data_IF_652014417220
#
_entry.id   IF_652014417220
#
_cell.length_a   1.000
_cell.length_b   1.000
_cell.length_c   1.000
_cell.angle_alpha   90.00
_cell.angle_beta   90.00
_cell.angle_gamma   90.00
#
_symmetry.space_group_name_H-M   'P 1'
#
loop_
_entity.id
_entity.type
_entity.pdbx_description
1 polymer ?
#
# COMPACT_ATOMS: atom_id res chain seq x y z
N UNK A 1 8.41 9.35 -17.23
CA UNK A 1 7.53 8.08 -17.88
C UNK A 1 7.83 6.60 -16.11
N UNK A 2 7.02 6.21 -15.61
CA UNK A 2 6.65 5.28 -14.46
C UNK A 2 8.29 4.07 -15.20
N UNK A 3 8.97 3.98 -13.78
CA UNK A 3 9.92 2.84 -14.16
C UNK A 3 9.11 1.46 -14.16
N UNK A 4 7.61 1.44 -13.82
CA UNK A 4 6.96 0.15 -13.74
C UNK A 4 6.33 -0.24 -14.54
N UNK A 5 6.11 -1.46 -15.16
CA UNK A 5 5.21 -2.26 -15.97
C UNK A 5 4.80 -2.66 -15.07
N UNK A 6 2.91 -3.05 -14.89
CA UNK A 6 2.47 -3.64 -14.23
C UNK A 6 1.81 -4.51 -15.25
N UNK A 7 1.58 -6.27 -14.81
CA UNK A 7 0.80 -6.51 -15.65
C UNK A 7 -0.69 -7.66 -15.06
N UNK A 8 -2.21 -7.45 -15.99
CA UNK A 8 -2.85 -8.32 -15.64
C UNK A 8 -2.74 -9.73 -15.89
N UNK A 9 -3.40 -10.81 -16.47
CA UNK A 9 -3.19 -12.35 -17.15
C UNK A 9 -4.25 -12.76 -17.48
N UNK A 10 -4.49 -13.02 -19.18
CA UNK A 10 -5.31 -13.27 -20.03
C UNK A 10 -5.56 -14.17 -19.51
N UNK A 11 -4.72 -15.17 -18.98
CA UNK A 11 -4.85 -16.73 -18.15
C UNK A 11 -5.83 -16.98 -16.92
N UNK A 12 -5.55 -15.85 -16.08
CA UNK A 12 -6.52 -15.90 -14.65
C UNK A 12 -7.71 -14.55 -14.66
N UNK A 13 -8.30 -14.62 -13.85
CA UNK A 13 -9.49 -14.28 -13.32
C UNK A 13 -8.94 -12.58 -13.08
N UNK A 14 -9.45 -11.83 -13.87
CA UNK A 14 -9.21 -10.21 -13.72
C UNK A 14 -10.07 -9.67 -12.09
N UNK A 15 -9.27 -9.85 -11.11
CA UNK A 15 -9.35 -9.58 -9.76
C UNK A 15 -9.30 -8.12 -9.64
N UNK A 16 -8.83 -7.46 -10.78
CA UNK A 16 -9.21 -5.95 -10.68
C UNK A 16 -7.57 -5.20 -9.92
N UNK A 17 -6.80 -5.92 -9.86
CA UNK A 17 -5.31 -5.92 -9.22
C UNK A 17 -4.53 -6.49 -10.04
N UNK A 18 -3.43 -5.89 -10.77
CA UNK A 18 -1.83 -6.59 -11.67
C UNK A 18 -1.47 -8.00 -10.78
N UNK A 19 -1.21 -8.24 -11.76
CA UNK A 19 -0.75 -10.32 -11.04
C UNK A 19 1.21 -10.43 -11.07
N UNK A 20 1.14 -9.23 -11.54
CA UNK A 20 3.08 -9.21 -11.42
C UNK A 20 3.22 -7.47 -11.96
N UNK A 21 4.29 -7.25 -11.18
CA UNK A 21 5.17 -6.02 -11.88
C UNK A 21 6.50 -6.07 -12.83
N UNK A 22 7.10 -5.17 -14.09
CA UNK A 22 8.37 -5.24 -14.10
C UNK A 22 8.62 -3.89 -13.76
N UNK A 23 10.45 -3.72 -13.00
CA UNK A 23 10.76 -2.48 -13.13
C UNK A 23 12.00 -2.69 -14.16
N UNK A 24 12.09 -1.75 -14.52
CA UNK A 24 13.31 -0.99 -15.12
C UNK A 24 14.67 -1.02 -14.21
N UNK A 25 15.99 -0.78 -14.38
CA UNK A 25 16.95 -0.60 -14.21
C UNK A 25 16.72 0.77 -13.13
N UNK A 26 17.06 0.46 -11.81
CA UNK A 26 17.01 1.49 -11.08
C UNK A 26 17.67 1.34 -9.70
N UNK A 27 17.34 2.38 -8.81
CA UNK A 27 17.60 1.82 -7.08
C UNK A 27 15.88 2.05 -6.96
N UNK A 28 16.24 0.52 -5.82
CA UNK A 28 14.69 0.22 -5.32
C UNK A 28 14.60 1.08 -3.80
N UNK A 29 13.99 1.47 -3.36
CA UNK A 29 12.95 1.85 -2.33
C UNK A 29 12.30 0.70 -1.42
N UNK A 30 12.72 0.48 -0.30
CA UNK A 30 11.86 -0.24 0.28
C UNK A 30 11.08 0.41 1.60
N UNK A 31 9.79 0.23 1.99
CA UNK A 31 9.47 1.17 2.75
C UNK A 31 9.18 0.38 4.33
N UNK A 32 9.35 0.80 5.44
CA UNK A 32 8.84 -0.49 6.75
C UNK A 32 7.25 -0.32 6.33
N UNK A 33 6.66 -1.02 7.70
CA UNK A 33 4.92 -1.22 7.41
C UNK A 33 4.67 0.28 7.87
N UNK A 34 3.80 0.61 7.15
CA UNK A 34 3.41 2.44 7.51
C UNK A 34 2.23 1.89 8.10
N UNK A 35 1.93 2.86 9.13
CA UNK A 35 1.17 2.85 10.04
C UNK A 35 0.49 4.25 10.20
N UNK A 36 -1.12 4.28 10.50
CA UNK A 36 -2.09 5.21 10.51
C UNK A 36 -1.51 6.61 11.67
N UNK A 37 -0.34 7.13 12.27
CA UNK A 37 0.02 7.54 13.34
C UNK A 37 -0.21 8.96 12.72
N UNK A 38 -0.87 9.77 13.42
CA UNK A 38 -0.21 11.09 13.27
C UNK A 38 1.24 11.47 13.90
N UNK A 39 2.32 12.72 13.69
CA UNK A 39 3.09 13.05 14.08
C UNK A 39 3.24 13.22 15.07
N UNK A 40 2.85 13.06 16.03
CA UNK A 40 2.32 12.50 17.72
C UNK A 40 2.78 11.38 18.08
N UNK A 41 2.66 10.57 16.85
CA UNK A 41 2.52 8.70 17.17
C UNK A 41 1.19 8.79 17.82
N UNK A 42 0.16 9.13 17.81
CA UNK A 42 -1.29 8.50 18.24
C UNK A 42 -1.86 8.10 17.03
N UNK A 43 -2.55 6.74 17.29
CA UNK A 43 -3.34 6.14 16.20
C UNK A 43 -4.45 7.02 15.52
N UNK A 44 -4.51 7.49 14.20
CA UNK A 44 -5.67 8.43 13.67
C UNK A 44 -6.64 7.34 13.41
N UNK A 45 -7.98 7.64 13.26
CA UNK A 45 -9.17 6.94 13.32
C UNK A 45 -9.40 5.77 13.92
N UNK A 46 -9.03 5.92 15.54
CA UNK A 46 -9.49 4.51 15.92
C UNK A 46 -10.95 3.94 15.97
N UNK A 47 -11.11 2.71 15.51
CA UNK A 47 -11.77 1.86 15.01
C UNK A 47 -12.60 2.40 13.93
N UNK A 48 -11.63 2.79 12.83
CA UNK A 48 -12.78 2.68 11.70
C UNK A 48 -11.09 2.52 10.67
N UNK A 49 -11.49 1.37 10.17
CA UNK A 49 -10.58 0.65 8.62
C UNK A 49 -10.36 1.32 7.73
N UNK A 50 -11.14 2.04 7.09
CA UNK A 50 -11.12 2.41 5.94
C UNK A 50 -10.48 4.49 6.21
N UNK A 51 -10.62 4.82 7.64
CA UNK A 51 -10.09 6.45 7.57
C UNK A 51 -8.27 5.73 7.95
N UNK A 52 -8.68 4.69 8.15
CA UNK A 52 -6.86 4.09 8.76
C UNK A 52 -5.68 3.95 7.51
N UNK A 53 -6.25 2.90 6.65
CA UNK A 53 -5.95 2.80 5.52
C UNK A 53 -5.84 3.89 4.35
N UNK A 54 -6.49 4.88 4.29
CA UNK A 54 -6.32 6.58 3.64
C UNK A 54 -4.85 7.08 4.97
N UNK A 55 -5.04 7.05 6.09
CA UNK A 55 -4.07 7.62 6.71
C UNK A 55 -2.76 6.97 6.32
N UNK A 56 -2.87 5.37 6.50
CA UNK A 56 -1.18 4.77 5.69
C UNK A 56 -0.92 5.60 4.61
N UNK A 57 -1.96 5.47 3.45
CA UNK A 57 -1.81 5.78 2.16
C UNK A 57 -1.12 7.29 1.91
N UNK A 58 -1.34 8.19 2.91
CA UNK A 58 -1.00 9.64 2.91
C UNK A 58 0.62 9.70 3.78
N UNK A 59 0.66 8.76 4.94
CA UNK A 59 1.78 8.94 5.20
C UNK A 59 2.68 8.02 4.50
N UNK A 60 2.76 6.83 3.61
CA UNK A 60 3.17 5.83 2.59
C UNK A 60 3.39 7.23 1.35
N UNK A 61 2.53 8.13 0.98
CA UNK A 61 2.85 9.27 -0.17
C UNK A 61 4.59 10.33 0.46
N UNK A 62 3.60 10.43 1.93
CA UNK A 62 5.04 11.61 2.43
C UNK A 62 6.27 10.63 2.50
N UNK A 63 6.60 9.46 2.75
CA UNK A 63 7.89 8.54 2.99
C UNK A 63 7.76 8.42 1.52
N UNK A 64 7.13 7.89 0.60
CA UNK A 64 7.87 7.88 -1.03
C UNK A 64 8.52 9.45 -1.21
N UNK A 65 8.15 10.18 -1.24
CA UNK A 65 7.91 11.70 -1.74
C UNK A 65 9.58 12.25 -0.92
N UNK A 66 9.78 11.58 -0.08
CA UNK A 66 11.36 11.73 1.01
C UNK A 66 12.73 10.97 0.19
N UNK A 67 11.69 10.13 -0.01
CA UNK A 67 12.59 9.05 -0.57
C UNK A 67 12.70 9.24 -2.28
N UNK A 68 12.46 10.40 -3.17
CA UNK A 68 12.23 10.96 -4.56
C UNK A 68 11.30 9.87 -5.27
N UNK A 69 10.45 9.39 -4.79
CA UNK A 69 9.34 8.58 -5.72
C UNK A 69 7.75 9.03 -5.23
N UNK A 70 7.29 8.28 -6.21
CA UNK A 70 5.86 8.59 -5.70
C UNK A 70 4.80 7.23 -5.98
N UNK A 71 3.04 7.46 -5.87
CA UNK A 71 2.73 5.89 -6.05
C UNK A 71 2.93 5.23 -7.45
N UNK A 72 3.13 6.11 -8.13
CA UNK A 72 3.35 5.56 -9.75
C UNK A 72 4.74 4.55 -9.90
N UNK A 73 5.31 4.96 -9.03
CA UNK A 73 6.85 4.24 -8.73
C UNK A 73 6.97 2.97 -7.97
N UNK A 74 5.53 2.69 -7.64
CA UNK A 74 5.51 1.64 -6.77
C UNK A 74 5.28 0.47 -7.64
N UNK A 75 6.26 -0.75 -6.76
CA UNK A 75 5.99 -2.22 -8.13
C UNK A 75 4.93 -2.97 -7.05
N UNK A 76 4.89 -2.66 -5.42
CA UNK A 76 4.19 -3.72 -4.94
C UNK A 76 3.70 -3.45 -3.76
N UNK A 77 2.46 -3.24 -3.55
CA UNK A 77 2.42 -3.28 -2.16
C UNK A 77 1.66 -4.62 -0.96
N UNK A 78 1.76 -4.31 0.49
CA UNK A 78 1.10 -5.52 0.98
C UNK A 78 0.63 -4.86 1.93
N UNK A 79 -0.84 -5.07 2.08
CA UNK A 79 -1.85 -4.30 3.15
C UNK A 79 -1.86 -5.40 4.31
N UNK A 80 -1.65 -5.06 5.33
CA UNK A 80 -2.22 -6.21 6.49
C UNK A 80 -3.54 -5.17 7.17
N UNK A 81 -4.83 -6.07 7.85
CA UNK A 81 -5.37 -5.89 8.29
C UNK A 81 -5.64 -6.27 9.66
N UNK A 82 -6.22 -5.90 10.62
CA UNK A 82 -5.66 -6.46 11.68
C UNK A 82 -7.56 -6.34 12.60
N UNK A 83 -8.13 -7.13 11.12
CA UNK A 83 -10.11 -7.10 11.97
C UNK A 83 -10.10 -8.40 11.72
N UNK A 84 -11.36 -8.94 11.98
CA UNK A 84 -12.02 -10.36 12.55
C UNK A 84 -12.57 -11.17 11.08
N UNK A 85 -13.13 -10.06 10.09
CA UNK A 85 -14.67 -10.05 9.08
C UNK A 85 -13.37 -9.89 7.30
N UNK A 86 -13.55 -10.72 6.39
CA UNK A 86 -13.60 -10.49 4.99
C UNK A 86 -13.61 -9.15 4.90
N UNK A 87 -14.70 -8.49 5.16
CA UNK A 87 -15.48 -7.37 4.42
C UNK A 87 -14.92 -5.78 5.15
N UNK A 88 -13.63 -6.33 6.55
CA UNK A 88 -12.74 -5.03 6.46
C UNK A 88 -11.82 -5.11 5.76
N UNK A 89 -11.53 -6.08 5.19
CA UNK A 89 -9.98 -6.41 4.33
C UNK A 89 -10.48 -5.54 3.10
N UNK A 90 -11.86 -6.24 2.52
CA UNK A 90 -12.26 -5.09 1.38
C UNK A 90 -12.14 -3.88 1.32
N UNK A 91 -12.80 -3.09 2.37
CA UNK A 91 -12.74 -1.47 2.59
C UNK A 91 -11.44 -1.09 3.06
N UNK A 92 -10.36 -2.18 3.50
CA UNK A 92 -9.23 -1.07 3.44
C UNK A 92 -8.68 -1.20 1.95
N UNK A 93 -8.87 -2.29 1.01
CA UNK A 93 -8.63 -2.42 -0.28
C UNK A 93 -8.78 -1.47 -1.51
N UNK A 94 -10.60 -0.88 -0.66
CA UNK A 94 -11.00 0.34 -1.39
C UNK A 94 -10.32 1.14 -1.60
N UNK A 95 -10.07 1.54 0.18
CA UNK A 95 -9.49 3.06 0.38
C UNK A 95 -7.71 2.98 -0.58
N UNK A 96 -6.54 1.79 -0.26
CA UNK A 96 -5.67 1.70 -0.98
C UNK A 96 -5.56 1.92 -2.84
N UNK A 97 -6.80 1.22 -3.48
CA UNK A 97 -6.52 1.36 -4.82
C UNK A 97 -7.04 2.85 -5.21
N UNK A 98 -8.36 3.28 -4.22
CA UNK A 98 -8.37 4.76 -4.33
C UNK A 98 -7.46 5.72 -4.60
N UNK A 99 -6.24 5.48 -3.76
CA UNK A 99 -5.01 6.20 -3.80
C UNK A 99 -4.52 6.33 -4.64
N UNK A 100 -4.00 4.59 -5.38
CA UNK A 100 -3.45 4.32 -6.51
C UNK A 100 -3.90 5.12 -7.77
N UNK A 101 -5.05 5.22 -8.06
CA UNK A 101 -5.88 5.80 -9.19
C UNK A 101 -5.66 4.59 -10.47
N UNK A 102 -5.50 5.02 -11.18
CA UNK A 102 -5.08 4.07 -12.98
C UNK A 102 -3.82 3.90 -12.08
N UNK A 103 -3.18 3.66 -11.71
CA UNK A 103 -1.82 2.68 -11.41
C UNK A 103 -2.17 1.64 -10.51
N UNK A 104 -1.79 0.33 -10.90
CA UNK A 104 -2.32 -1.20 -10.16
C UNK A 104 -0.85 -1.82 -9.66
N UNK A 105 -0.27 -1.55 -8.51
CA UNK A 105 0.44 -2.48 -8.40
C UNK A 105 0.70 -3.79 -8.30
N UNK A 106 1.46 -4.71 -8.09
CA UNK A 106 1.13 -5.84 -7.47
C UNK A 106 0.92 -5.62 -6.45
N UNK A 107 -0.17 -6.46 -5.66
CA UNK A 107 -0.64 -6.78 -4.13
C UNK A 107 -0.78 -7.49 -3.46
N UNK A 108 -0.62 -7.76 -2.05
CA UNK A 108 -1.23 -8.52 -1.44
C UNK A 108 -2.21 -8.33 -0.21
N UNK A 109 -3.39 -8.62 0.24
CA UNK A 109 -3.76 -7.92 1.14
C UNK A 109 -4.10 -9.35 2.37
N UNK A 110 -3.72 -9.37 4.00
CA UNK A 110 -3.77 -10.31 4.68
C UNK A 110 -4.51 -9.69 5.82
N UNK A 111 -5.71 -10.83 6.80
CA UNK A 111 -5.77 -10.38 7.45
C UNK A 111 -4.94 -11.16 8.59
N UNK A 112 -4.54 -10.20 9.59
CA UNK A 112 -3.73 -10.57 10.77
C UNK A 112 -4.27 -10.36 12.39
N UNK A 113 -3.83 -10.98 13.15
CA UNK A 113 -4.29 -11.13 14.68
C UNK A 113 -3.90 -9.65 15.12
N UNK A 114 -3.04 -8.80 14.94
CA UNK A 114 -2.42 -7.36 15.91
C UNK A 114 -1.40 -6.87 15.15
N UNK A 115 -1.29 -5.95 14.96
CA UNK A 115 -0.47 -5.01 14.75
C UNK A 115 0.45 -3.82 16.07
N UNK A 116 1.23 -3.17 15.25
CA UNK A 116 2.47 -2.62 16.10
C UNK A 116 1.93 -1.83 17.56
N UNK A 117 1.15 -1.27 17.11
CA UNK A 117 0.24 0.09 17.99
C UNK A 117 -1.19 -0.17 18.44
N UNK A 118 -1.30 0.60 19.48
CA UNK A 118 -2.74 0.40 19.97
C UNK A 118 -3.76 1.18 19.39
N UNK A 119 -4.73 0.36 18.90
CA UNK A 119 -6.46 0.61 18.23
C UNK A 119 -5.43 0.30 16.63
N UNK A 120 -4.60 0.23 16.37
CA UNK A 120 -4.19 -0.04 14.60
C UNK A 120 -4.81 -0.95 14.35
N UNK A 121 -5.73 -0.66 13.11
CA UNK A 121 -6.38 -1.73 12.46
C UNK A 121 -5.49 -2.18 11.13
N UNK A 122 -4.81 -1.49 10.58
CA UNK A 122 -3.81 -1.28 9.14
C UNK A 122 -2.97 -0.76 9.03
N UNK A 123 -1.99 -1.68 8.40
CA UNK A 123 -0.42 -1.83 7.94
C UNK A 123 -0.09 -1.40 6.38
N UNK A 124 0.59 -0.84 6.26
CA UNK A 124 0.52 -0.92 4.49
C UNK A 124 2.29 -0.88 4.34
N UNK A 125 3.06 -2.01 3.54
CA UNK A 125 4.53 -1.65 3.07
C UNK A 125 4.44 -1.84 1.55
N UNK A 126 5.41 -0.83 1.05
CA UNK A 126 5.77 -0.84 -0.19
C UNK A 126 6.95 -1.14 -0.75
N UNK A 127 7.53 -1.32 -2.20
CA UNK A 127 8.32 -1.39 -2.61
C UNK A 127 8.26 -0.52 -4.04
N UNK A 128 8.82 0.31 -4.09
CA UNK A 128 9.05 1.05 -5.10
C UNK A 128 10.36 1.04 -6.10
N UNK A 129 10.71 1.70 -7.19
CA UNK A 129 11.46 2.02 -7.82
C UNK A 129 11.70 3.19 -8.45
N UNK A 130 13.22 3.72 -8.64
CA UNK A 130 13.43 5.10 -9.21
C UNK A 130 14.59 5.42 -10.24
N UNK A 131 14.94 6.15 -10.82
CA UNK A 131 15.53 6.35 -11.66
C UNK A 131 17.34 6.20 -10.61
N UNK A 132 18.25 5.04 -11.56
CA UNK A 132 19.74 5.38 -10.18
C UNK A 132 19.99 6.78 -10.16
N UNK A 133 20.23 6.84 -9.04
CA UNK A 133 21.52 8.55 -8.54
C UNK A 133 22.40 8.28 -9.08
#
# INVERSE_FOLDING_TARGET
>A
MSQIRVNGSDSLHDGGFSYSAVAAPGSTVFTAGIAPLDVDGATIAPGDVQAQARACMDNLTTVLTEAGASLADVAKVTVFVAEGLQADLSVAWDAVVAAFGDHKPAASLLGVTVLAHDDQLVEIEAVAVVAAH
#
